data_IF_161135165121
#
_entry.id   IF_161135165121
#
_cell.length_a   1.000
_cell.length_b   1.000
_cell.length_c   1.000
_cell.angle_alpha   90.00
_cell.angle_beta   90.00
_cell.angle_gamma   90.00
#
_symmetry.space_group_name_H-M   'P 1'
#
loop_
_entity.id
_entity.type
_entity.pdbx_description
1 polymer ?
#
# COMPACT_ATOMS: atom_id res chain seq x y z
N UNK A 1 -6.38 0.76 -8.31
CA UNK A 1 -6.09 0.27 -6.89
C UNK A 1 -6.51 -1.30 -7.15
N UNK A 2 -7.43 -2.08 -6.82
CA UNK A 2 -7.54 -3.02 -7.00
C UNK A 2 -6.50 -4.18 -7.36
N UNK A 3 -5.53 -4.18 -8.67
CA UNK A 3 -4.83 -4.41 -9.02
C UNK A 3 -3.31 -4.15 -8.43
N UNK A 4 -2.94 -2.62 -7.72
CA UNK A 4 -2.27 -2.95 -7.28
C UNK A 4 -1.78 -3.55 -5.67
N UNK A 5 -3.16 -3.44 -4.88
CA UNK A 5 -2.97 -4.36 -3.35
C UNK A 5 -2.99 -6.03 -4.14
N UNK A 6 -3.59 -6.70 -4.95
CA UNK A 6 -3.92 -7.45 -4.91
C UNK A 6 -2.10 -8.19 -5.64
N UNK A 7 -1.45 -7.00 -6.33
CA UNK A 7 -0.11 -7.62 -6.58
C UNK A 7 1.29 -7.86 -5.54
N UNK A 8 0.15 -6.64 -4.07
CA UNK A 8 1.51 -6.70 -2.90
C UNK A 8 1.13 -8.12 -1.62
N UNK A 9 -0.06 -7.83 -1.94
CA UNK A 9 -1.14 -9.06 -0.48
C UNK A 9 0.17 -10.33 -0.29
N UNK A 10 0.66 -11.22 -1.56
CA UNK A 10 1.66 -12.10 -1.13
C UNK A 10 3.24 -11.77 -0.55
N UNK A 11 3.21 -10.69 -0.40
CA UNK A 11 4.74 -9.75 -0.18
C UNK A 11 4.75 -9.29 1.35
N UNK A 12 4.05 -8.26 1.12
CA UNK A 12 3.81 -7.42 2.61
C UNK A 12 2.91 -7.98 4.24
N UNK A 13 3.49 -8.33 5.19
CA UNK A 13 2.82 -8.50 6.11
C UNK A 13 1.50 -7.75 6.78
N UNK A 14 1.95 -6.45 6.43
CA UNK A 14 0.86 -5.17 6.66
C UNK A 14 0.38 -4.42 5.33
N UNK A 15 -0.88 -4.37 5.08
CA UNK A 15 -1.20 -3.30 3.85
C UNK A 15 -1.74 -2.20 4.44
N UNK A 16 -1.29 -0.65 3.92
CA UNK A 16 -1.70 0.49 4.91
C UNK A 16 -2.03 1.07 3.84
N UNK A 17 -3.15 2.20 3.41
CA UNK A 17 -3.82 2.43 2.60
C UNK A 17 -3.82 4.09 3.09
N UNK A 18 -3.49 5.03 2.89
CA UNK A 18 -3.77 6.48 3.37
C UNK A 18 -4.71 6.83 1.73
N UNK A 19 -5.63 6.94 2.34
CA UNK A 19 -6.86 7.58 1.29
C UNK A 19 -7.34 9.20 1.76
N UNK A 20 -7.33 10.06 0.54
CA UNK A 20 -7.36 11.30 0.62
C UNK A 20 -8.73 11.48 0.48
N UNK A 21 -9.44 10.69 1.02
CA UNK A 21 -11.04 10.88 1.54
C UNK A 21 -11.71 10.87 0.08
N UNK A 22 -11.71 9.90 -0.94
CA UNK A 22 -12.28 9.93 -1.88
C UNK A 22 -13.98 9.22 -1.97
N UNK A 23 -14.71 9.44 -2.89
CA UNK A 23 -15.93 9.40 -2.32
C UNK A 23 -16.66 8.25 -3.79
N UNK A 24 -15.68 7.50 -3.83
CA UNK A 24 -15.86 6.31 -5.43
C UNK A 24 -15.78 5.26 -3.71
N UNK A 25 -15.46 4.11 -4.83
CA UNK A 25 -15.18 2.68 -3.64
C UNK A 25 -13.60 2.22 -3.17
N UNK A 26 -13.21 2.89 -3.60
CA UNK A 26 -11.70 2.99 -3.35
C UNK A 26 -11.22 2.63 -1.77
N UNK A 27 -11.88 3.22 -0.93
CA UNK A 27 -12.09 2.87 0.39
C UNK A 27 -12.14 1.17 0.48
N UNK A 28 -13.54 1.16 0.13
CA UNK A 28 -14.44 -0.25 0.55
C UNK A 28 -13.72 -1.38 -0.48
N UNK A 29 -13.46 -1.30 -1.03
CA UNK A 29 -12.23 -2.20 -2.43
C UNK A 29 -10.43 -2.45 -1.60
N UNK A 30 -10.17 -1.14 -0.63
CA UNK A 30 -9.03 -1.74 -0.14
C UNK A 30 -9.16 -2.47 1.36
N UNK A 31 -10.42 -2.25 2.12
CA UNK A 31 -10.83 -3.04 3.21
C UNK A 31 -11.29 -4.26 2.89
N UNK A 32 -12.06 -4.47 1.68
CA UNK A 32 -11.88 -6.15 0.96
C UNK A 32 -10.69 -7.01 0.75
N UNK A 33 -9.94 -6.11 0.49
CA UNK A 33 -8.68 -6.82 0.34
C UNK A 33 -7.58 -7.03 1.77
N UNK A 34 -8.37 -6.55 3.12
CA UNK A 34 -7.17 -6.54 4.03
C UNK A 34 -6.98 -5.57 4.56
N UNK A 35 -6.61 -4.64 3.57
CA UNK A 35 -5.97 -2.95 3.94
C UNK A 35 -6.42 -2.58 5.42
N UNK A 36 -5.61 -1.51 5.94
CA UNK A 36 -5.75 -0.99 7.02
C UNK A 36 -5.94 0.51 6.24
N UNK A 37 -7.05 0.82 6.31
CA UNK A 37 -7.22 2.53 5.76
C UNK A 37 -6.64 3.22 7.06
N UNK A 38 -6.50 4.27 7.03
CA UNK A 38 -6.40 5.67 6.89
C UNK A 38 -6.93 7.08 6.26
N UNK A 39 -7.86 7.66 6.69
CA UNK A 39 -8.12 8.98 5.78
C UNK A 39 -7.76 9.77 6.15
N UNK A 40 -7.37 10.74 5.55
CA UNK A 40 -5.98 11.78 5.39
C UNK A 40 -6.53 12.74 4.04
N UNK A 41 -7.01 13.91 4.15
CA UNK A 41 -6.89 14.98 3.29
C UNK A 41 -5.78 15.26 3.00
N UNK A 42 -5.66 15.33 1.07
CA UNK A 42 -4.65 15.31 0.91
C UNK A 42 -3.11 16.35 0.67
N UNK A 43 -2.63 15.87 1.74
CA UNK A 43 -1.26 17.07 2.42
C UNK A 43 -0.24 17.72 1.40
N UNK A 44 -0.32 16.92 -0.30
CA UNK A 44 0.56 16.88 -0.84
C UNK A 44 1.53 15.40 -1.17
N UNK A 45 2.13 15.57 -1.89
CA UNK A 45 2.99 13.96 -2.51
C UNK A 45 3.96 13.67 -1.17
N UNK A 46 4.85 15.06 -0.95
CA UNK A 46 5.83 14.53 0.08
C UNK A 46 5.23 14.07 1.63
N UNK A 47 4.93 15.61 2.16
CA UNK A 47 3.95 15.00 3.50
C UNK A 47 3.05 13.82 3.60
N UNK A 48 1.90 13.49 2.45
CA UNK A 48 1.37 12.54 2.81
C UNK A 48 2.30 11.16 2.48
N UNK A 49 3.23 11.00 1.68
CA UNK A 49 4.07 9.46 1.92
C UNK A 49 4.82 9.74 3.38
N UNK A 50 5.03 11.24 3.79
CA UNK A 50 5.89 10.96 5.06
C UNK A 50 4.67 10.61 6.06
N UNK A 51 3.30 11.02 6.10
CA UNK A 51 2.44 10.42 6.88
C UNK A 51 1.80 9.06 6.69
N UNK A 52 2.23 8.26 5.76
CA UNK A 52 2.08 7.39 5.84
C UNK A 52 3.14 5.98 6.26
N UNK A 53 4.70 6.87 6.26
CA UNK A 53 5.85 6.31 6.90
C UNK A 53 5.44 6.04 8.43
N UNK A 54 4.93 7.62 9.00
CA UNK A 54 4.62 7.28 10.04
C UNK A 54 3.71 6.71 10.74
N UNK A 55 2.86 5.88 9.98
CA UNK A 55 1.85 5.09 10.32
C UNK A 55 2.01 3.45 9.84
N UNK A 56 3.33 3.11 9.60
CA UNK A 56 3.35 1.92 9.05
C UNK A 56 4.23 0.76 10.40
N UNK A 57 3.84 -0.09 10.64
CA UNK A 57 4.47 -0.99 11.71
C UNK A 57 5.46 -1.82 11.71
N UNK A 58 5.68 -1.56 10.44
CA UNK A 58 7.28 -2.74 10.16
C UNK A 58 8.28 -1.49 9.76
N UNK A 59 9.55 -2.13 9.97
CA UNK A 59 10.54 -1.58 9.57
C UNK A 59 11.15 -1.30 8.38
N UNK A 60 10.58 -2.04 7.20
CA UNK A 60 10.75 -1.97 5.83
C UNK A 60 9.51 -1.59 5.10
N UNK A 61 9.31 -0.79 4.05
CA UNK A 61 8.05 0.00 3.85
C UNK A 61 8.19 -0.59 1.95
N UNK A 62 7.38 -0.85 1.25
CA UNK A 62 7.63 -1.23 -0.33
C UNK A 62 6.18 0.05 -0.21
N UNK A 63 6.68 1.07 -1.20
CA UNK A 63 6.18 2.60 -1.16
C UNK A 63 5.64 2.33 -2.66
N UNK A 64 3.87 2.06 -2.81
CA UNK A 64 3.34 1.97 -4.19
C UNK A 64 2.41 3.47 -4.28
N UNK A 65 2.44 3.94 -5.24
CA UNK A 65 1.14 4.40 -6.45
C UNK A 65 0.21 3.71 -6.81
N UNK A 66 -1.04 3.96 -6.42
CA UNK A 66 -2.52 3.27 -6.65
C UNK A 66 -2.48 2.48 -7.96
N UNK A 67 -1.98 3.13 -8.94
CA UNK A 67 -2.03 2.98 -10.76
C UNK A 67 -0.91 1.70 -10.78
N UNK A 68 0.25 1.98 -9.71
CA UNK A 68 1.15 0.88 -10.06
C UNK A 68 0.86 -0.51 -9.60
N UNK A 69 1.76 -1.38 -10.09
CA UNK A 69 1.36 -2.89 -9.33
C UNK A 69 2.62 -3.55 -9.74
N UNK A 70 3.00 -4.67 -8.83
CA UNK A 70 4.39 -5.39 -8.80
C UNK A 70 4.32 -6.30 -9.91
N UNK A 71 5.65 -6.27 -11.03
CA UNK A 71 5.57 -7.46 -11.58
C UNK A 71 6.01 -8.45 -11.02
N UNK A 72 5.41 -9.92 -11.77
CA UNK A 72 5.84 -10.98 -11.31
C UNK A 72 7.51 -11.16 -10.79
N UNK A 73 7.78 -10.94 -11.61
CA UNK A 73 9.71 -11.01 -11.46
C UNK A 73 10.17 -9.63 -9.94
N UNK A 74 9.55 -8.40 -9.74
CA UNK A 74 9.93 -8.03 -9.19
C UNK A 74 9.40 -8.46 -7.61
N UNK A 75 7.96 -9.35 -7.56
CA UNK A 75 7.68 -10.11 -6.36
C UNK A 75 8.38 -11.35 -6.12
N UNK A 76 8.46 -11.85 -6.94
CA UNK A 76 9.42 -12.87 -6.74
C UNK A 76 10.95 -12.53 -5.58
N UNK A 77 11.60 -11.40 -6.56
CA UNK A 77 12.81 -10.96 -5.93
C UNK A 77 12.41 -10.37 -4.55
N UNK A 78 11.56 -9.71 -4.04
CA UNK A 78 11.26 -9.71 -3.22
C UNK A 78 11.08 -10.15 -1.91
N UNK A 79 10.52 -11.45 -2.50
CA UNK A 79 10.37 -12.72 -1.90
C UNK A 79 11.37 -13.59 -0.92
N UNK A 80 12.21 -13.16 -2.16
CA UNK A 80 13.91 -14.13 -1.47
C UNK A 80 14.88 -12.94 -0.78
N UNK A 81 14.71 -12.04 -0.53
CA UNK A 81 15.06 -10.78 -0.11
C UNK A 81 14.34 -10.66 1.59
N UNK A 82 12.71 -11.11 1.30
CA UNK A 82 12.40 -10.96 2.85
C UNK A 82 12.51 -12.53 3.72
N UNK A 83 13.31 -13.77 3.09
CA UNK A 83 13.22 -14.92 3.42
C UNK A 83 14.72 -15.08 4.19
N UNK A 84 15.42 -13.80 4.41
CA UNK A 84 16.36 -13.40 4.85
C UNK A 84 16.24 -13.08 6.20
#
# INVERSE_FOLDING_TARGET
MRRCLESAVDVADEILVVDSVSTDQTVAIAESLGARIILQPFLGYVEQKRFAIEQAAHPYMLILDADEALSEQLRQSILQVKAH
#
